data_IF_526305909748
#
_entry.id   IF_526305909748
#
_cell.length_a   1.000
_cell.length_b   1.000
_cell.length_c   1.000
_cell.angle_alpha   90.00
_cell.angle_beta   90.00
_cell.angle_gamma   90.00
#
_symmetry.space_group_name_H-M   'P 1'
#
loop_
_entity.id
_entity.type
_entity.pdbx_description
1 polymer ?
#
# COMPACT_ATOMS: atom_id res chain seq x y z
N UNK A 1 12.46 -18.45 -1.19
CA UNK A 1 12.53 -17.45 -1.52
C UNK A 1 11.42 -16.30 -0.61
N UNK A 2 11.72 -15.34 -0.50
CA UNK A 2 10.59 -14.24 0.36
C UNK A 2 10.16 -13.46 -1.17
N UNK A 3 8.92 -14.07 -1.94
CA UNK A 3 8.22 -13.43 -2.79
C UNK A 3 7.85 -12.02 -1.74
N UNK A 4 8.65 -10.68 -2.83
CA UNK A 4 8.01 -9.65 -2.47
C UNK A 4 6.44 -9.26 -2.57
N UNK A 5 5.52 -8.49 -1.91
CA UNK A 5 4.42 -8.15 -2.28
C UNK A 5 4.46 -7.14 -3.35
N UNK A 6 3.21 -7.51 -4.07
CA UNK A 6 2.79 -6.84 -5.20
C UNK A 6 2.43 -5.14 -4.52
N UNK A 7 3.40 -4.17 -5.12
CA UNK A 7 3.00 -3.22 -4.07
C UNK A 7 2.26 -1.82 -5.20
N UNK A 8 1.71 -0.81 -4.64
CA UNK A 8 1.97 0.25 -6.05
C UNK A 8 2.71 1.34 -5.25
N UNK A 9 3.69 1.69 -5.94
CA UNK A 9 4.78 2.54 -5.98
C UNK A 9 4.19 4.39 -6.47
N UNK A 10 4.41 5.34 -5.46
CA UNK A 10 3.82 6.41 -5.87
C UNK A 10 6.03 6.71 -5.52
N UNK A 11 6.70 7.47 -6.61
CA UNK A 11 7.98 7.31 -6.58
C UNK A 11 8.05 9.05 -5.98
N UNK A 12 9.34 9.49 -4.86
CA UNK A 12 9.68 10.57 -4.96
C UNK A 12 10.41 11.94 -6.45
N UNK A 13 9.43 12.88 -6.11
CA UNK A 13 9.45 13.42 -7.34
C UNK A 13 10.76 14.47 -7.41
N UNK A 14 11.81 14.44 -6.34
CA UNK A 14 12.61 15.38 -5.90
C UNK A 14 13.63 14.17 -5.28
N UNK A 15 14.66 14.91 -4.48
CA UNK A 15 15.89 13.91 -4.03
C UNK A 15 15.03 13.04 -2.77
N UNK A 16 15.18 11.92 -2.74
CA UNK A 16 14.72 11.02 -1.96
C UNK A 16 15.05 11.27 -0.63
N UNK A 17 13.94 11.11 0.36
CA UNK A 17 15.02 11.20 1.75
C UNK A 17 14.29 10.78 2.61
N UNK A 18 12.45 10.51 2.40
CA UNK A 18 12.17 9.63 3.09
C UNK A 18 10.84 8.83 2.29
N UNK A 19 10.22 7.46 3.18
CA UNK A 19 9.29 6.81 2.61
C UNK A 19 8.65 6.70 3.63
N UNK A 20 7.27 6.26 3.02
CA UNK A 20 6.29 6.34 3.77
C UNK A 20 5.76 4.83 3.26
N UNK A 21 5.57 3.88 4.29
CA UNK A 21 4.55 2.48 3.59
C UNK A 21 3.16 2.97 4.24
N UNK A 22 2.37 2.56 3.32
CA UNK A 22 0.66 2.52 3.86
C UNK A 22 0.34 0.87 3.64
N UNK A 23 -0.11 0.54 5.14
CA UNK A 23 -1.22 -0.35 4.83
C UNK A 23 -2.19 -0.65 5.05
N UNK A 24 -2.66 -1.06 4.21
CA UNK A 24 -4.61 -1.13 3.71
C UNK A 24 -5.16 -1.54 4.91
N UNK A 25 -6.55 -1.77 5.42
CA UNK A 25 -7.54 -2.00 6.11
C UNK A 25 -7.78 -3.29 5.59
N UNK A 26 -8.98 -4.25 6.49
CA UNK A 26 -8.96 -5.33 6.01
C UNK A 26 -10.37 -5.58 4.81
N UNK A 27 -9.57 -6.35 3.79
CA UNK A 27 -10.73 -6.47 2.25
C UNK A 27 -10.55 -5.44 1.68
N UNK A 28 -9.42 -4.41 1.74
CA UNK A 28 -8.95 -3.27 1.00
C UNK A 28 -7.91 -4.17 0.11
N UNK A 29 -7.03 -3.12 -0.90
CA UNK A 29 -5.95 -3.08 -1.30
C UNK A 29 -5.32 -1.41 -1.31
N UNK A 30 -3.60 -2.13 -1.77
CA UNK A 30 -2.84 -0.90 -1.89
C UNK A 30 -3.13 0.44 -3.09
N UNK A 31 -4.15 -0.30 -3.93
CA UNK A 31 -4.36 0.45 -5.17
C UNK A 31 -5.86 1.12 -4.57
N UNK A 32 -6.99 0.81 -3.74
CA UNK A 32 -7.40 1.96 -2.94
C UNK A 32 -7.22 2.90 -2.72
N UNK A 33 -5.89 2.74 -2.18
CA UNK A 33 -5.46 3.86 -1.30
C UNK A 33 -4.64 4.83 -2.50
N UNK A 34 -4.10 4.43 -3.74
CA UNK A 34 -3.26 5.14 -4.30
C UNK A 34 -3.66 6.54 -4.92
N UNK A 35 -5.36 6.98 -4.68
CA UNK A 35 -5.33 8.37 -5.22
C UNK A 35 -4.78 8.98 -3.79
N UNK A 36 -5.14 8.65 -2.56
CA UNK A 36 -4.49 9.79 -1.57
C UNK A 36 -2.80 9.72 -1.78
N UNK A 37 -2.41 8.61 -2.06
CA UNK A 37 -0.90 8.72 -2.16
C UNK A 37 -0.81 9.88 -3.22
N UNK A 38 -1.07 10.13 -4.61
CA UNK A 38 -1.00 10.81 -5.84
C UNK A 38 -1.36 12.38 -4.81
N UNK A 39 -2.85 12.23 -4.19
CA UNK A 39 -2.89 13.54 -3.60
C UNK A 39 -1.34 14.56 -2.40
N UNK A 40 -1.06 13.13 -1.82
CA UNK A 40 -0.10 13.75 -1.12
C UNK A 40 1.31 14.31 -1.64
N UNK A 41 1.57 13.25 -2.88
CA UNK A 41 3.17 13.38 -3.11
C UNK A 41 3.23 14.57 -3.72
N UNK A 42 2.53 15.51 -3.87
CA UNK A 42 2.98 17.52 -4.43
C UNK A 42 3.15 17.87 -3.35
N UNK A 43 2.87 17.30 -1.79
CA UNK A 43 2.86 18.13 -1.00
C UNK A 43 4.26 17.42 -0.10
N UNK A 44 4.55 16.46 -0.26
CA UNK A 44 6.32 15.98 0.18
C UNK A 44 7.01 15.29 -1.13
N UNK A 45 7.15 16.21 -2.28
CA UNK A 45 8.36 15.66 -3.05
C UNK A 45 9.45 14.71 -2.89
N UNK A 46 9.70 14.77 -2.14
CA UNK A 46 11.22 13.76 -1.14
C UNK A 46 10.67 12.82 -0.69
N UNK A 47 9.15 12.58 -0.73
CA UNK A 47 9.02 11.26 -0.35
C UNK A 47 8.53 10.07 -1.01
N UNK A 48 8.64 9.13 -1.20
CA UNK A 48 8.27 7.80 -1.73
C UNK A 48 7.16 7.32 -1.08
N UNK A 49 6.20 7.12 -1.82
CA UNK A 49 4.97 6.11 -1.11
C UNK A 49 4.94 4.56 -1.63
N UNK A 50 4.71 3.75 -1.14
CA UNK A 50 4.34 2.13 -0.89
C UNK A 50 3.56 1.87 -0.36
N UNK A 51 2.53 1.33 -1.01
CA UNK A 51 1.49 0.56 -0.93
C UNK A 51 0.91 -0.41 -1.42
N UNK A 52 1.71 -1.71 -0.05
CA UNK A 52 1.51 -3.37 -0.42
C UNK A 52 0.15 -3.74 -0.54
N UNK A 53 0.19 -4.97 -1.19
CA UNK A 53 -1.30 -5.44 -1.24
C UNK A 53 -1.17 -6.89 -0.06
N UNK A 54 -1.83 -6.71 0.53
CA UNK A 54 -1.97 -8.24 1.44
C UNK A 54 -2.19 -9.46 0.22
N UNK A 55 -2.02 -10.25 1.06
CA UNK A 55 -2.25 -11.48 0.36
C UNK A 55 -3.58 -11.75 0.48
N UNK A 56 -4.64 -12.56 -0.44
CA UNK A 56 -5.77 -13.00 -0.19
C UNK A 56 -5.94 -14.50 0.70
N UNK A 57 -6.52 -14.47 1.79
CA UNK A 57 -6.27 -15.68 3.01
C UNK A 57 -7.78 -15.52 3.44
N UNK A 58 -8.19 -16.38 3.95
CA UNK A 58 -9.40 -16.91 4.97
C UNK A 58 -9.28 -16.34 6.37
N UNK A 59 -10.05 -15.31 6.35
CA UNK A 59 -10.24 -14.37 7.83
C UNK A 59 -11.13 -15.12 8.95
N UNK A 60 -10.81 -15.08 10.06
CA UNK A 60 -10.92 -15.91 11.11
C UNK A 60 -12.52 -15.15 11.53
N UNK A 61 -12.46 -13.76 11.95
CA UNK A 61 -13.33 -13.07 12.66
C UNK A 61 -14.69 -12.92 11.16
N UNK A 62 -14.36 -13.03 9.89
CA UNK A 62 -15.45 -12.80 8.73
C UNK A 62 -15.64 -14.44 8.62
N UNK A 63 -15.77 -15.60 9.43
CA UNK A 63 -16.59 -16.39 9.23
C UNK A 63 -15.50 -17.55 7.71
N UNK A 64 -14.52 -17.27 7.76
CA UNK A 64 -13.29 -17.53 6.59
C UNK A 64 -13.74 -17.32 5.48
N UNK A 65 -14.19 -15.70 5.52
CA UNK A 65 -14.22 -15.71 4.19
C UNK A 65 -13.05 -14.86 3.42
N UNK A 66 -12.62 -15.30 2.32
CA UNK A 66 -11.10 -15.25 1.48
C UNK A 66 -11.19 -13.58 1.28
N UNK A 67 -10.71 -12.68 1.86
CA UNK A 67 -9.88 -11.42 1.26
C UNK A 67 -8.72 -10.53 1.85
N UNK A 68 -8.21 -9.71 1.12
CA UNK A 68 -7.02 -9.55 1.84
C UNK A 68 -6.81 -9.14 3.22
N UNK A 69 -5.94 -9.28 3.64
CA UNK A 69 -5.19 -9.13 5.30
C UNK A 69 -4.44 -9.46 5.83
#
# INVERSE_FOLDING_TARGET
MSLALQSVIVPAAAKHTATVIFLHGLGDSGYGWQPVAEQLAPLFPHVKFILPNAPTIPITVNGGYRMPA
#
